data_IF_588391145255
#
_entry.id   IF_588391145255
#
_cell.length_a   1.000
_cell.length_b   1.000
_cell.length_c   1.000
_cell.angle_alpha   90.00
_cell.angle_beta   90.00
_cell.angle_gamma   90.00
#
_symmetry.space_group_name_H-M   'P 1'
#
loop_
_entity.id
_entity.type
_entity.pdbx_description
1 polymer ?
#
# COMPACT_ATOMS: atom_id res chain seq x y z
N UNK A 1 -3.25 -12.04 6.56
CA UNK A 1 -3.80 -10.87 5.65
C UNK A 1 -4.41 -11.36 4.40
N UNK A 2 -5.55 -10.70 3.32
CA UNK A 2 -5.73 -11.19 2.10
C UNK A 2 -5.97 -10.03 1.32
N UNK A 3 -6.27 -9.93 0.32
CA UNK A 3 -5.29 -8.66 -0.52
C UNK A 3 -6.54 -7.83 -0.21
N UNK A 4 -7.89 -8.21 0.14
CA UNK A 4 -8.62 -7.44 0.20
C UNK A 4 -8.57 -6.78 1.69
N UNK A 5 -7.84 -7.02 2.61
CA UNK A 5 -7.91 -6.41 4.13
C UNK A 5 -6.63 -5.39 3.44
N UNK A 6 -5.67 -5.84 2.85
CA UNK A 6 -4.26 -5.08 1.76
C UNK A 6 -5.10 -3.54 1.63
N UNK A 7 -5.74 -3.90 0.84
CA UNK A 7 -6.96 -2.76 0.16
C UNK A 7 -7.21 -1.75 1.11
N UNK A 8 -7.94 -2.89 2.38
CA UNK A 8 -8.86 -2.10 3.53
C UNK A 8 -7.59 -1.42 4.29
N UNK A 9 -6.49 -1.99 4.64
CA UNK A 9 -5.60 -1.33 5.20
C UNK A 9 -5.24 -0.10 4.31
N UNK A 10 -5.06 0.08 3.27
CA UNK A 10 -4.67 1.35 2.31
C UNK A 10 -5.44 2.51 2.96
N UNK A 11 -6.73 1.95 2.06
CA UNK A 11 -7.72 2.83 2.08
C UNK A 11 -7.73 3.75 3.53
N UNK A 12 -7.97 2.88 4.20
CA UNK A 12 -7.73 3.68 5.62
C UNK A 12 -6.49 4.88 6.25
N UNK A 13 -5.55 4.86 5.04
CA UNK A 13 -4.77 5.72 4.97
C UNK A 13 -5.21 7.48 4.61
N UNK A 14 -6.30 7.62 3.69
CA UNK A 14 -6.79 8.53 2.86
C UNK A 14 -7.94 8.82 3.14
N UNK A 15 -8.57 9.79 2.50
CA UNK A 15 -10.21 11.08 2.84
C UNK A 15 -10.10 11.70 3.99
N UNK A 16 -10.94 11.83 4.91
CA UNK A 16 -11.25 12.72 5.86
C UNK A 16 -10.17 12.93 6.88
N UNK A 17 -9.63 13.78 7.12
CA UNK A 17 -8.11 13.94 8.56
C UNK A 17 -7.34 13.48 8.11
N UNK A 18 -6.93 12.91 7.08
CA UNK A 18 -5.20 12.55 6.85
C UNK A 18 -4.99 13.37 5.82
N UNK A 19 -5.37 14.19 4.90
CA UNK A 19 -4.92 15.22 3.79
C UNK A 19 -4.40 14.40 3.11
N UNK A 20 -4.72 12.81 2.65
CA UNK A 20 -4.21 11.78 1.75
C UNK A 20 -5.58 12.36 0.63
N UNK A 21 -5.62 12.23 0.09
CA UNK A 21 -6.55 12.50 -1.39
C UNK A 21 -7.29 11.33 -1.70
N UNK A 22 -6.88 10.33 -2.23
CA UNK A 22 -7.05 8.75 -2.43
C UNK A 22 -5.44 7.71 -2.65
N UNK A 23 -5.95 6.59 -2.82
CA UNK A 23 -5.11 5.51 -3.10
C UNK A 23 -5.68 4.64 -4.71
N UNK A 24 -4.88 4.40 -5.34
CA UNK A 24 -4.88 3.04 -6.37
C UNK A 24 -3.97 2.10 -6.25
N UNK A 25 -4.44 0.99 -6.64
CA UNK A 25 -3.90 -0.18 -7.38
C UNK A 25 -3.04 -0.25 -8.44
N UNK A 26 -1.64 0.17 -8.62
CA UNK A 26 -0.83 0.47 -9.31
C UNK A 26 -0.44 1.80 -9.89
N UNK A 27 -2.02 2.34 -10.44
CA UNK A 27 -1.68 3.85 -10.74
C UNK A 27 -3.47 3.77 -11.05
N UNK A 28 -3.63 5.40 -11.00
CA UNK A 28 -5.10 5.84 -11.31
C UNK A 28 -4.98 5.76 -12.96
N UNK A 29 -6.32 5.44 -13.14
CA UNK A 29 -6.16 5.70 -14.49
C UNK A 29 -6.11 7.34 -15.22
N UNK A 30 -5.68 7.31 -16.55
CA UNK A 30 -5.03 8.49 -17.29
C UNK A 30 -5.71 9.68 -16.75
N UNK A 31 -5.94 10.65 -16.65
CA UNK A 31 -6.94 12.02 -16.43
C UNK A 31 -7.27 11.88 -15.06
N UNK A 32 -7.01 10.84 -14.19
CA UNK A 32 -7.77 10.62 -12.63
C UNK A 32 -7.33 10.68 -11.62
N UNK A 33 -6.04 11.33 -11.54
CA UNK A 33 -5.60 10.94 -10.06
C UNK A 33 -5.89 12.56 -9.61
N UNK A 34 -6.09 12.59 -8.04
CA UNK A 34 -6.28 13.19 -7.54
C UNK A 34 -5.24 14.35 -7.61
N UNK A 35 -5.49 15.74 -6.74
CA UNK A 35 -4.64 16.43 -6.45
C UNK A 35 -3.79 15.59 -5.41
N UNK A 36 -2.00 16.00 -5.30
CA UNK A 36 -1.38 15.40 -4.44
C UNK A 36 -1.96 15.97 -2.68
N UNK A 37 -1.35 15.09 -1.97
CA UNK A 37 -1.00 13.76 -1.77
C UNK A 37 -2.32 12.65 -2.29
N UNK A 38 -1.74 11.25 -2.61
CA UNK A 38 -2.34 10.69 -3.07
C UNK A 38 -1.36 9.37 -3.34
N UNK A 39 -1.15 8.17 -3.23
CA UNK A 39 -0.59 6.97 -2.71
C UNK A 39 -1.46 5.98 -3.81
N UNK A 40 -0.28 5.53 -4.37
CA UNK A 40 -0.29 3.83 -5.49
C UNK A 40 0.57 2.33 -4.44
N UNK A 41 -0.35 1.51 -4.54
CA UNK A 41 0.46 0.58 -3.97
C UNK A 41 0.36 -0.83 -5.05
N UNK A 42 0.81 -1.66 -5.00
CA UNK A 42 1.42 -2.73 -5.87
C UNK A 42 2.09 -3.79 -4.77
N UNK A 43 1.81 -5.44 -5.46
CA UNK A 43 2.81 -6.57 -5.37
C UNK A 43 3.33 -6.68 -6.29
N UNK A 44 4.80 -6.18 -6.28
CA UNK A 44 5.39 -6.47 -7.48
C UNK A 44 6.22 -8.15 -7.31
N UNK A 45 6.70 -8.81 -6.06
CA UNK A 45 6.88 -9.81 -6.41
C UNK A 45 6.42 -10.82 -5.04
N UNK A 46 6.74 -12.31 -5.04
CA UNK A 46 6.15 -13.37 -4.55
C UNK A 46 7.43 -13.76 -3.88
N UNK A 47 7.51 -13.56 -2.54
CA UNK A 47 8.59 -13.44 -1.84
C UNK A 47 8.77 -14.88 -1.30
N UNK A 48 8.09 -15.56 -1.42
CA UNK A 48 7.89 -17.02 -0.89
C UNK A 48 6.67 -17.93 -0.41
N UNK A 49 6.61 -18.99 -0.42
CA UNK A 49 5.27 -20.04 -0.29
C UNK A 49 5.30 -21.00 0.45
N UNK A 50 4.16 -20.66 1.55
CA UNK A 50 4.05 -21.91 2.29
C UNK A 50 2.59 -22.46 2.07
N UNK A 51 2.96 -23.98 2.19
CA UNK A 51 1.54 -24.18 2.28
C UNK A 51 1.44 -25.60 3.01
N UNK A 52 0.59 -25.78 3.69
CA UNK A 52 0.27 -26.70 4.71
C UNK A 52 -1.06 -27.98 4.22
N UNK A 53 -1.18 -28.49 5.14
CA UNK A 53 -2.65 -29.43 4.63
C UNK A 53 -4.10 -28.85 4.17
N UNK A 54 -4.24 -27.42 4.40
CA UNK A 54 -5.73 -26.94 3.62
C UNK A 54 -5.09 -25.39 3.29
N UNK A 55 -3.98 -24.90 3.47
CA UNK A 55 -3.50 -23.17 3.47
C UNK A 55 -2.55 -23.08 2.64
N UNK A 56 -2.85 -21.95 1.83
CA UNK A 56 -1.59 -21.61 0.56
C UNK A 56 -1.17 -20.55 1.04
N UNK A 57 -0.35 -19.80 1.98
CA UNK A 57 0.19 -18.84 1.87
C UNK A 57 0.77 -18.23 1.67
N UNK A 58 0.89 -16.97 0.35
CA UNK A 58 2.47 -16.59 -0.02
C UNK A 58 2.87 -15.30 0.76
N UNK A 59 3.92 -15.20 0.99
CA UNK A 59 4.89 -13.72 1.25
C UNK A 59 4.89 -12.67 0.17
N UNK A 60 4.22 -11.80 -0.07
CA UNK A 60 4.20 -11.08 -0.56
C UNK A 60 5.34 -9.48 -0.74
N UNK A 61 5.95 -9.31 -1.17
CA UNK A 61 6.50 -7.73 -1.71
C UNK A 61 5.52 -6.61 -1.55
N UNK A 62 5.07 -6.00 -0.73
CA UNK A 62 3.92 -4.55 -0.78
C UNK A 62 4.86 -3.21 -1.22
N UNK A 63 4.42 -2.46 -2.09
CA UNK A 63 5.01 -1.31 -1.94
C UNK A 63 3.84 -0.36 -2.19
N UNK A 64 4.28 0.66 -1.50
CA UNK A 64 3.19 2.06 -1.04
C UNK A 64 3.95 3.04 -0.86
N UNK A 65 3.41 4.15 -2.40
CA UNK A 65 3.94 5.40 -2.87
C UNK A 65 3.14 6.08 -2.33
N UNK A 66 3.76 6.86 -1.78
CA UNK A 66 3.28 8.77 -1.15
C UNK A 66 3.56 9.07 -2.75
N UNK A 67 3.28 10.11 -2.67
CA UNK A 67 3.25 11.31 -3.79
C UNK A 67 2.97 12.52 -2.98
N UNK A 68 3.45 13.27 -2.92
CA UNK A 68 3.74 15.06 -2.18
C UNK A 68 4.08 15.79 -3.47
N UNK A 69 3.59 16.75 -2.98
CA UNK A 69 4.04 18.31 -3.90
C UNK A 69 5.80 18.54 -3.33
N UNK A 70 5.94 18.90 -1.96
CA UNK A 70 7.16 19.21 -0.51
C UNK A 70 7.06 17.83 -0.13
N UNK A 71 8.17 17.81 0.81
CA UNK A 71 8.43 16.81 2.24
C UNK A 71 7.43 17.11 2.96
N UNK A 72 6.64 16.12 3.52
CA UNK A 72 5.37 16.11 4.34
C UNK A 72 5.35 14.82 5.38
N UNK A 73 6.30 15.36 6.80
CA UNK A 73 6.44 14.02 7.20
C UNK A 73 5.58 13.32 8.24
N UNK A 74 4.67 14.58 8.34
CA UNK A 74 3.98 13.84 8.96
C UNK A 74 2.86 12.80 8.59
N UNK A 75 2.68 13.32 6.89
CA UNK A 75 1.88 12.39 6.10
C UNK A 75 2.82 10.99 6.25
N UNK A 76 4.29 10.84 6.06
CA UNK A 76 5.23 9.77 6.00
C UNK A 76 4.58 8.98 6.91
N UNK A 77 4.85 9.84 8.56
CA UNK A 77 4.04 9.24 9.67
C UNK A 77 3.13 8.36 9.79
N UNK A 78 1.97 9.08 9.06
CA UNK A 78 0.58 8.50 9.14
C UNK A 78 0.65 7.24 8.52
N UNK A 79 1.54 6.79 7.51
CA UNK A 79 1.17 5.32 6.68
C UNK A 79 2.64 4.50 7.67
N UNK A 80 3.16 5.05 8.02
CA UNK A 80 3.89 4.75 8.87
C UNK A 80 3.25 3.96 10.18
N UNK A 81 2.63 4.81 10.64
CA UNK A 81 1.44 4.34 11.78
C UNK A 81 0.71 3.18 11.64
N UNK A 82 0.17 3.47 10.41
CA UNK A 82 -0.78 2.49 10.02
C UNK A 82 -0.18 0.97 9.70
N UNK A 83 0.94 0.87 9.23
CA UNK A 83 1.92 -0.11 8.98
C UNK A 83 1.96 -1.10 10.27
N UNK A 84 2.91 -0.13 11.05
CA UNK A 84 3.16 -0.44 12.35
C UNK A 84 1.89 -1.13 12.96
N UNK A 85 1.02 -0.78 12.96
CA UNK A 85 -0.55 -1.12 13.88
C UNK A 85 -1.02 -2.74 13.23
N UNK A 86 -0.20 -2.75 12.16
CA UNK A 86 -0.45 -4.08 11.41
C UNK A 86 0.43 -4.88 11.29
N UNK A 87 1.65 -4.62 11.93
CA UNK A 87 2.48 -5.42 12.47
C UNK A 87 3.61 -5.48 11.05
N UNK A 88 3.70 -4.88 10.60
CA UNK A 88 4.28 -4.73 9.09
C UNK A 88 6.06 -4.03 9.40
N UNK A 89 6.49 -4.71 9.29
CA UNK A 89 7.90 -3.82 9.37
C UNK A 89 8.45 -3.36 7.60
N UNK A 90 9.07 -2.09 7.71
CA UNK A 90 9.05 -1.49 6.47
C UNK A 90 10.69 -0.48 6.56
N UNK A 91 10.80 -0.80 5.11
CA UNK A 91 11.69 0.54 4.91
C UNK A 91 11.22 1.33 4.03
N UNK A 92 11.78 2.56 3.88
CA UNK A 92 11.19 3.43 3.44
C UNK A 92 12.44 4.37 2.62
N UNK A 93 12.14 4.74 1.31
CA UNK A 93 13.08 5.24 0.27
C UNK A 93 12.42 6.48 -0.02
N UNK A 94 12.98 8.20 -0.60
CA UNK A 94 12.25 9.18 -0.79
C UNK A 94 13.44 9.04 -2.53
N UNK A 95 12.18 9.56 -3.04
CA UNK A 95 13.20 10.21 -4.68
C UNK A 95 11.94 11.40 -5.04
N UNK A 96 12.98 12.20 -5.73
CA UNK A 96 12.33 13.31 -6.68
C UNK A 96 11.77 12.94 -7.73
N UNK A 97 10.51 13.39 -7.99
CA UNK A 97 10.53 12.77 -9.53
C UNK A 97 10.17 14.21 -10.26
N UNK A 98 11.36 14.62 -11.16
CA UNK A 98 11.21 15.99 -11.67
C UNK A 98 10.20 16.16 -12.90
N UNK A 99 9.92 14.90 -13.57
CA UNK A 99 8.57 15.20 -14.33
C UNK A 99 7.76 15.45 -14.13
N UNK A 100 6.98 15.73 -12.63
CA UNK A 100 5.98 14.77 -12.20
C UNK A 100 5.63 16.05 -11.24
N UNK A 101 6.92 16.70 -11.00
CA UNK A 101 7.16 17.37 -9.90
C UNK A 101 6.60 17.53 -8.13
N UNK A 102 6.92 15.89 -8.09
CA UNK A 102 6.17 15.16 -7.11
C UNK A 102 7.35 14.86 -6.01
N UNK A 103 7.05 14.34 -4.82
CA UNK A 103 7.97 13.43 -3.94
C UNK A 103 7.64 12.53 -3.81
N UNK A 104 8.58 11.43 -4.35
CA UNK A 104 8.13 9.34 -3.78
C UNK A 104 8.80 9.01 -2.73
N UNK A 105 7.89 8.85 -1.90
CA UNK A 105 8.40 8.19 -0.54
C UNK A 105 7.59 6.72 -0.73
N UNK A 106 8.59 6.01 -0.82
CA UNK A 106 8.49 4.55 -1.33
C UNK A 106 8.61 3.80 0.07
N UNK A 107 7.32 2.94 0.44
CA UNK A 107 7.23 1.93 1.65
C UNK A 107 7.15 0.77 1.14
N UNK A 108 8.04 -0.19 1.38
CA UNK A 108 8.32 -1.83 1.12
C UNK A 108 8.34 -2.14 2.42
N UNK A 109 7.22 -3.25 2.25
CA UNK A 109 7.13 -4.06 3.41
C UNK A 109 7.05 -5.79 2.73
N UNK A 110 6.63 -6.95 3.62
CA UNK A 110 5.98 -8.08 3.40
C UNK A 110 4.96 -8.13 4.25
N UNK A 111 3.90 -9.24 3.24
CA UNK A 111 2.74 -9.28 3.76
C UNK A 111 2.56 -10.73 3.47
N UNK A 112 2.17 -11.52 4.57
CA UNK A 112 1.62 -13.15 4.54
C UNK A 112 0.44 -12.60 4.24
N UNK A 113 -0.11 -13.38 2.47
CA UNK A 113 -1.16 -13.30 1.96
C UNK A 113 -2.10 -14.54 1.85
N UNK A 114 -3.04 -14.74 2.58
CA UNK A 114 -4.14 -15.80 2.80
C UNK A 114 -4.80 -15.77 1.45
N UNK A 115 -5.23 -16.90 0.80
CA UNK A 115 -6.68 -16.92 0.23
C UNK A 115 -8.09 -16.76 0.84
N UNK A 116 -8.23 -15.85 -0.18
CA UNK A 116 -9.56 -15.68 0.04
C UNK A 116 -10.61 -16.85 0.38
N UNK A 117 -11.50 -16.66 1.71
CA UNK A 117 -12.46 -17.67 1.59
C UNK A 117 -13.14 -17.91 0.56
N UNK A 118 -13.72 -18.15 -0.34
CA UNK A 118 -14.87 -18.74 -1.39
C UNK A 118 -16.00 -19.03 -0.05
N UNK A 119 -17.09 -18.18 -0.21
CA UNK A 119 -17.84 -18.82 0.11
C UNK A 119 -19.33 -19.70 -0.35
N UNK A 120 -18.83 -20.73 0.15
CA UNK A 120 -19.54 -22.41 -0.73
C UNK A 120 -21.38 -21.76 -0.74
N UNK A 121 -21.72 -22.12 -2.06
CA UNK A 121 -23.11 -21.91 -2.09
C UNK A 121 -23.45 -22.70 -2.61
N UNK A 122 -24.49 -22.77 -1.30
CA UNK A 122 -25.05 -23.68 -1.05
C UNK A 122 -26.57 -23.77 -1.78
#
# INVERSE_FOLDING_TARGET
MTYQQVATMVSSMTGTGTGINGAAYYAFPEGKAPAPPFICYYFPATLGFLADDSNYTTEEQLIIELYTETKDITKEQQIATVLNANGLVYDRVEAWIDEERLLQNTFTTAVLIEPEEEEEEE
#
